data_IF_733834644908
#
_entry.id   IF_733834644908
#
_cell.length_a   1.000
_cell.length_b   1.000
_cell.length_c   1.000
_cell.angle_alpha   90.00
_cell.angle_beta   90.00
_cell.angle_gamma   90.00
#
_symmetry.space_group_name_H-M   'P 1'
#
loop_
_entity.id
_entity.type
_entity.pdbx_description
1 polymer ?
#
# COMPACT_ATOMS: atom_id res chain seq x y z
N UNK A 1 27.71 -5.92 -15.18
CA UNK A 1 27.06 -5.07 -13.73
C UNK A 1 25.57 -5.87 -13.63
N UNK A 2 25.53 -6.28 -12.61
CA UNK A 2 24.43 -7.16 -12.71
C UNK A 2 24.31 -7.27 -11.15
N UNK A 3 23.14 -6.63 -10.41
CA UNK A 3 23.27 -6.16 -9.11
C UNK A 3 22.34 -7.45 -8.22
N UNK A 4 23.32 -7.91 -7.58
CA UNK A 4 22.64 -9.12 -7.22
C UNK A 4 21.54 -8.62 -5.91
N UNK A 5 20.33 -8.45 -6.13
CA UNK A 5 19.55 -8.50 -4.71
C UNK A 5 19.05 -9.64 -4.41
N UNK A 6 20.23 -10.97 -3.76
CA UNK A 6 19.71 -11.91 -3.42
C UNK A 6 20.03 -12.10 -1.37
N UNK A 7 19.23 -11.80 -0.81
CA UNK A 7 18.97 -12.23 0.48
C UNK A 7 19.74 -11.70 1.60
N UNK A 8 18.99 -10.93 2.28
CA UNK A 8 19.46 -10.53 3.96
C UNK A 8 17.67 -9.63 4.53
N UNK A 9 17.22 -9.36 4.03
CA UNK A 9 15.97 -8.38 4.73
C UNK A 9 14.97 -9.10 5.30
N UNK A 10 15.06 -9.79 6.66
CA UNK A 10 14.52 -10.47 7.20
C UNK A 10 12.95 -9.82 7.47
N UNK A 11 11.62 -10.01 6.22
CA UNK A 11 10.42 -9.34 6.62
C UNK A 11 9.94 -9.48 7.84
N UNK A 12 10.05 -8.03 8.84
CA UNK A 12 9.55 -7.52 9.50
C UNK A 12 7.91 -7.00 9.37
N UNK A 13 7.45 -6.95 8.19
CA UNK A 13 6.44 -6.33 7.71
C UNK A 13 5.76 -6.65 8.99
N UNK A 14 5.05 -5.58 9.94
CA UNK A 14 4.62 -6.40 10.80
C UNK A 14 2.96 -6.02 10.62
N UNK A 15 1.99 -6.72 10.23
CA UNK A 15 0.62 -6.61 10.40
C UNK A 15 0.36 -5.68 11.56
N UNK A 16 -0.58 -4.88 11.42
CA UNK A 16 -0.94 -3.86 12.30
C UNK A 16 -2.26 -3.73 11.91
N UNK A 17 -3.08 -3.10 12.92
CA UNK A 17 -4.63 -2.82 13.41
C UNK A 17 -5.24 -1.92 12.33
N UNK A 18 -5.87 -1.53 11.60
CA UNK A 18 -6.26 0.00 10.59
C UNK A 18 -6.60 0.82 11.69
N UNK A 19 -7.14 0.65 13.06
CA UNK A 19 -7.10 1.67 13.92
C UNK A 19 -6.26 2.18 14.59
N UNK A 20 -4.96 1.71 14.54
CA UNK A 20 -3.55 2.01 14.78
C UNK A 20 -3.10 2.73 13.23
N UNK A 21 -3.08 2.20 12.36
CA UNK A 21 -3.10 2.62 10.98
C UNK A 21 -3.63 4.38 11.03
N UNK A 22 -5.08 4.46 11.30
CA UNK A 22 -5.93 5.45 11.42
C UNK A 22 -5.45 6.46 12.43
N UNK A 23 -4.72 6.03 13.51
CA UNK A 23 -4.06 7.20 14.45
C UNK A 23 -3.28 7.91 14.05
N UNK A 24 -2.59 7.36 12.81
CA UNK A 24 -1.17 7.74 12.29
C UNK A 24 -1.71 8.71 11.13
N UNK A 25 -2.65 8.39 10.15
CA UNK A 25 -2.76 8.19 8.80
C UNK A 25 -4.45 8.76 8.53
N UNK A 26 -5.20 9.74 9.75
CA UNK A 26 -6.40 9.43 9.37
C UNK A 26 -7.04 9.68 8.05
N UNK A 27 -6.46 10.40 7.19
CA UNK A 27 -6.68 10.55 5.44
C UNK A 27 -7.12 9.27 5.12
N UNK A 28 -6.89 7.88 5.77
CA UNK A 28 -6.85 7.05 5.00
C UNK A 28 -8.43 6.27 5.55
N UNK A 29 -8.80 6.80 6.09
CA UNK A 29 -10.48 6.23 6.72
C UNK A 29 -11.62 6.24 5.50
N UNK A 30 -11.38 6.75 4.35
CA UNK A 30 -12.29 6.37 3.01
C UNK A 30 -11.87 4.99 3.10
N UNK A 31 -10.94 4.42 3.46
CA UNK A 31 -10.91 2.60 3.42
C UNK A 31 -11.10 2.04 4.60
N UNK A 32 -11.75 2.28 4.89
CA UNK A 32 -12.73 1.67 6.06
C UNK A 32 -13.39 1.11 5.61
N UNK A 33 -14.32 1.98 5.28
CA UNK A 33 -15.99 1.69 4.42
C UNK A 33 -15.45 0.70 2.83
N UNK A 34 -14.40 0.04 2.63
CA UNK A 34 -14.12 -0.82 1.13
C UNK A 34 -15.10 -2.16 2.13
N UNK A 35 -15.76 -2.60 0.99
CA UNK A 35 -16.42 -4.51 1.11
C UNK A 35 -15.42 -5.17 0.89
N UNK A 36 -14.29 -4.88 1.01
CA UNK A 36 -13.01 -5.96 0.58
C UNK A 36 -12.63 -5.35 1.60
N UNK A 37 -11.58 -5.85 2.96
CA UNK A 37 -10.87 -5.02 4.07
C UNK A 37 -9.46 -5.26 3.17
N UNK A 38 -8.70 -4.17 3.60
CA UNK A 38 -7.25 -3.88 3.33
C UNK A 38 -6.35 -4.64 4.65
N UNK A 39 -5.19 -5.29 4.08
CA UNK A 39 -4.07 -6.10 5.38
C UNK A 39 -3.05 -4.52 5.26
N UNK A 40 -3.05 -4.34 6.21
CA UNK A 40 -2.16 -3.20 6.88
C UNK A 40 -0.80 -3.38 7.30
N UNK A 41 0.43 -3.30 7.29
CA UNK A 41 1.73 -3.73 7.40
C UNK A 41 2.57 -2.81 7.52
N UNK A 42 3.19 -2.51 9.04
CA UNK A 42 4.15 -1.81 9.12
C UNK A 42 5.43 -1.69 8.48
N UNK A 43 6.28 -1.22 7.44
CA UNK A 43 7.53 -1.58 6.75
C UNK A 43 8.49 -0.97 6.71
N UNK A 44 9.35 -0.97 7.65
CA UNK A 44 10.25 0.54 7.98
C UNK A 44 11.65 0.77 7.08
N UNK A 45 11.51 -0.12 5.41
CA UNK A 45 12.08 -0.32 4.55
C UNK A 45 12.58 1.06 4.05
N UNK A 46 13.21 1.24 3.73
CA UNK A 46 13.97 2.44 2.83
C UNK A 46 12.45 3.78 2.57
N UNK A 47 12.64 4.44 3.14
CA UNK A 47 11.53 5.79 3.27
C UNK A 47 10.39 5.06 3.26
N UNK A 48 9.64 3.65 3.14
CA UNK A 48 8.29 3.16 3.64
C UNK A 48 8.14 3.58 5.14
N UNK A 49 6.85 4.27 5.40
CA UNK A 49 6.62 3.90 6.62
C UNK A 49 5.26 3.24 6.52
N UNK A 50 4.21 3.18 5.96
CA UNK A 50 3.17 1.76 5.81
C UNK A 50 3.19 1.71 4.35
N UNK A 51 2.54 0.48 4.35
CA UNK A 51 2.02 -0.75 3.27
C UNK A 51 1.04 -0.81 3.63
N UNK A 52 -0.18 -0.59 2.41
CA UNK A 52 -1.62 -1.11 2.32
C UNK A 52 -1.55 -2.35 1.28
N UNK A 53 -2.43 -3.37 1.57
CA UNK A 53 -2.30 -4.20 0.21
C UNK A 53 -3.87 -4.87 0.34
N UNK A 54 -4.63 -5.16 -1.03
CA UNK A 54 -5.56 -6.32 -1.51
C UNK A 54 -5.65 -6.62 -2.76
N UNK A 55 -6.75 -7.44 -2.79
CA UNK A 55 -6.91 -7.91 -4.10
C UNK A 55 -8.44 -7.12 -4.01
N UNK A 56 -8.52 -6.82 -5.60
CA UNK A 56 -9.59 -5.77 -5.97
C UNK A 56 -10.95 -6.63 -5.55
N UNK A 57 -10.90 -7.67 -6.39
CA UNK A 57 -12.01 -9.22 -6.19
C UNK A 57 -10.84 -10.45 -6.40
N UNK A 58 -12.03 -11.68 -6.17
CA UNK A 58 -11.05 -12.71 -6.24
C UNK A 58 -9.91 -13.07 -7.43
N UNK A 59 -10.41 -12.21 -8.51
CA UNK A 59 -10.05 -12.30 -10.02
C UNK A 59 -9.45 -11.68 -10.29
N UNK A 60 -9.21 -10.01 -9.99
CA UNK A 60 -8.41 -8.85 -10.41
C UNK A 60 -7.42 -8.86 -9.33
N UNK A 61 -6.46 -8.20 -10.20
CA UNK A 61 -5.56 -7.55 -9.42
C UNK A 61 -5.34 -6.93 -8.31
N UNK A 62 -3.80 -7.01 -7.51
CA UNK A 62 -3.28 -6.56 -6.24
C UNK A 62 -3.52 -5.06 -6.34
N UNK A 63 -4.03 -4.63 -5.29
CA UNK A 63 -3.70 -2.86 -5.04
C UNK A 63 -3.04 -3.29 -4.53
N UNK A 64 -1.74 -2.01 -4.51
CA UNK A 64 -0.97 -1.85 -3.21
C UNK A 64 -0.94 -0.26 -3.15
N UNK A 65 -0.90 0.36 -1.91
CA UNK A 65 -0.67 1.49 -1.24
C UNK A 65 0.39 1.52 -0.60
N UNK A 66 1.44 2.62 -0.94
CA UNK A 66 2.61 2.55 -0.15
C UNK A 66 2.53 4.43 0.20
N UNK A 67 2.48 4.33 1.44
CA UNK A 67 2.73 5.63 2.38
C UNK A 67 4.01 5.89 2.55
N UNK A 68 4.67 7.10 2.52
CA UNK A 68 6.45 7.26 2.49
C UNK A 68 6.32 8.87 3.21
N UNK A 69 7.52 9.24 3.86
CA UNK A 69 7.55 10.73 4.37
C UNK A 69 7.50 11.60 3.21
N UNK A 70 6.47 12.45 3.82
CA UNK A 70 5.52 13.42 2.90
C UNK A 70 4.87 13.12 1.24
N UNK A 71 4.63 11.70 1.17
CA UNK A 71 4.18 10.98 -0.39
C UNK A 71 3.67 10.31 0.09
N UNK A 72 2.93 9.83 -1.24
CA UNK A 72 2.20 8.32 -1.18
C UNK A 72 2.01 7.95 -2.59
N UNK A 73 1.77 6.44 -2.58
CA UNK A 73 2.50 5.58 -4.49
C UNK A 73 1.30 4.39 -4.33
N UNK A 74 0.28 4.49 -5.18
CA UNK A 74 -0.71 3.12 -5.37
C UNK A 74 0.10 2.84 -6.62
N UNK A 75 0.34 0.71 -6.93
CA UNK A 75 0.03 0.36 -7.78
C UNK A 75 -1.05 -1.01 -7.96
N UNK A 76 -1.14 -1.03 -8.99
CA UNK A 76 -2.67 -2.00 -9.52
C UNK A 76 -2.25 -2.72 -10.64
N UNK A 77 -2.36 -4.14 -9.78
CA UNK A 77 -1.33 -4.69 -10.96
C UNK A 77 -0.97 -5.97 -10.69
N UNK A 78 -0.44 -6.10 -9.07
CA UNK A 78 -0.49 -7.53 -8.69
C UNK A 78 1.28 -7.58 -8.98
N UNK A 79 2.36 -7.09 -9.07
CA UNK A 79 3.34 -6.86 -9.88
C UNK A 79 4.35 -5.40 -9.48
N UNK A 80 5.39 -5.45 -8.46
CA UNK A 80 5.89 -4.29 -8.59
C UNK A 80 6.79 -3.71 -9.62
N UNK A 81 6.92 -4.70 -10.59
CA UNK A 81 8.04 -4.50 -11.46
C UNK A 81 7.30 -3.98 -13.01
N UNK A 82 6.12 -4.03 -13.13
CA UNK A 82 5.31 -3.42 -14.36
C UNK A 82 4.22 -2.62 -14.29
N UNK A 83 3.37 -2.76 -13.07
CA UNK A 83 2.18 -2.08 -12.72
C UNK A 83 2.35 -0.52 -12.55
N UNK A 84 1.45 -0.10 -13.46
CA UNK A 84 1.39 1.28 -13.61
C UNK A 84 1.23 1.99 -12.12
N UNK A 85 2.71 2.85 -12.15
CA UNK A 85 2.66 3.61 -10.30
C UNK A 85 2.23 4.78 -10.70
N UNK A 86 1.25 4.91 -9.76
CA UNK A 86 0.83 6.23 -9.74
C UNK A 86 1.15 6.97 -8.62
N UNK A 87 1.59 8.43 -8.13
CA UNK A 87 2.60 8.62 -6.90
C UNK A 87 1.71 10.04 -6.81
N UNK A 88 1.71 10.71 -5.57
CA UNK A 88 1.02 12.13 -4.97
C UNK A 88 1.05 12.49 -3.47
N UNK A 89 -0.14 13.19 -3.62
CA UNK A 89 -0.24 13.28 -1.72
C UNK A 89 -1.00 12.15 -1.66
N UNK A 90 -1.17 11.50 0.04
CA UNK A 90 -1.93 10.90 0.49
C UNK A 90 -3.23 10.93 0.09
N UNK A 91 -3.68 11.78 0.55
CA UNK A 91 -5.45 11.86 0.37
C UNK A 91 -5.86 11.66 -1.26
N UNK A 92 -5.07 11.86 -2.69
CA UNK A 92 -5.00 11.69 -3.91
C UNK A 92 -5.06 10.07 -3.95
N UNK A 93 -3.68 9.25 -3.38
CA UNK A 93 -4.02 8.27 -3.96
C UNK A 93 -4.93 7.68 -3.20
N UNK A 94 -5.68 8.06 -1.91
CA UNK A 94 -6.33 7.33 -1.19
C UNK A 94 -8.32 7.61 -2.24
N UNK A 95 -8.18 8.76 -2.92
CA UNK A 95 -9.09 8.70 -3.82
C UNK A 95 -9.20 7.99 -4.76
N UNK A 96 -8.16 7.57 -5.29
CA UNK A 96 -7.38 6.63 -6.58
C UNK A 96 -7.83 5.24 -6.59
N UNK A 97 -7.54 4.78 -5.10
CA UNK A 97 -7.64 3.37 -4.62
C UNK A 97 -8.89 3.09 -3.91
N UNK A 98 -9.80 4.22 -3.41
CA UNK A 98 -11.19 3.74 -3.50
C UNK A 98 -11.90 3.93 -4.70
N UNK A 99 -11.35 4.53 -6.16
CA UNK A 99 -12.08 4.20 -7.61
C UNK A 99 -11.22 2.75 -7.95
N UNK A 100 -10.02 2.24 -7.73
CA UNK A 100 -9.59 1.22 -8.07
C UNK A 100 -10.43 -0.17 -7.80
N UNK A 101 -10.49 0.37 -6.29
CA UNK A 101 -12.15 0.34 -6.10
C UNK A 101 -12.92 -1.21 -6.28
N UNK A 102 -14.34 -1.18 -6.41
CA UNK A 102 -15.39 -0.11 -7.31
C UNK A 102 -15.07 -1.05 -8.72
#
# INVERSE_FOLDING_TARGET
>A
MVDNFTTGVVRMARQISFERVLATYPQLRPLADDPVPWRWEACPVADVELWGSRAATPSAPEIDLFVYAGHAALYVGGGHTDAPRITGSLASMVDVAGRAAR
#
